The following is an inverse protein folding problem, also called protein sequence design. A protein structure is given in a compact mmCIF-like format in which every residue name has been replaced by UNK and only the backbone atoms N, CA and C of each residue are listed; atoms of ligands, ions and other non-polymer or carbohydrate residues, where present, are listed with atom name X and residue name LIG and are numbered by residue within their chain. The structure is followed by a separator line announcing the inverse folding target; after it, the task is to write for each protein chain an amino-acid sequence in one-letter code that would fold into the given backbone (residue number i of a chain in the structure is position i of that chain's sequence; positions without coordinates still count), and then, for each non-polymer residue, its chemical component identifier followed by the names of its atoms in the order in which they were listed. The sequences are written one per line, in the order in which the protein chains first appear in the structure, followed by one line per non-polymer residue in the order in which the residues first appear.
data_IF_294703211852
#
_entry.id   IF_294703211852
#
_cell.length_a   1.000
_cell.length_b   1.000
_cell.length_c   1.000
_cell.angle_alpha   90.00
_cell.angle_beta   90.00
_cell.angle_gamma   90.00
#
_symmetry.space_group_name_H-M   'P 1'
#
loop_
_entity.id
_entity.type
_entity.pdbx_description
1 polymer ?
#
# COMPACT_ATOMS: atom_id res chain seq x y z
N UNK A 1 -0.39 -22.95 48.81
CA UNK A 1 -1.31 -22.09 47.96
C UNK A 1 -1.06 -22.02 46.76
N UNK A 2 -2.06 -22.95 45.65
CA UNK A 2 -2.02 -23.21 44.17
C UNK A 2 -2.06 -21.80 43.69
N UNK A 3 -0.76 -21.62 42.70
CA UNK A 3 -1.27 -20.19 41.61
C UNK A 3 -2.63 -20.56 41.07
N UNK A 4 -3.19 -19.33 41.29
CA UNK A 4 -5.11 -19.25 40.48
C UNK A 4 -4.72 -19.43 39.34
N UNK A 5 -5.12 -20.17 38.43
CA UNK A 5 -5.22 -20.90 36.87
C UNK A 5 -5.55 -19.33 36.30
N UNK A 6 -4.74 -18.96 35.68
CA UNK A 6 -4.48 -17.54 34.54
C UNK A 6 -5.70 -17.66 33.73
N UNK A 7 -6.69 -16.58 33.45
CA UNK A 7 -7.96 -16.34 32.84
C UNK A 7 -7.57 -17.03 31.61
N UNK A 8 -8.63 -17.16 30.92
CA UNK A 8 -8.90 -17.58 29.53
C UNK A 8 -8.15 -16.58 28.62
N UNK A 9 -8.09 -16.66 27.37
CA UNK A 9 -7.52 -15.61 26.83
C UNK A 9 -8.56 -15.12 25.89
N UNK A 10 -8.56 -13.41 25.78
CA UNK A 10 -9.57 -12.98 24.78
C UNK A 10 -9.53 -13.52 23.72
N UNK A 11 -11.29 -13.65 23.60
CA UNK A 11 -11.29 -14.57 21.85
C UNK A 11 -11.20 -13.78 20.79
N UNK A 12 -11.31 -12.39 21.25
CA UNK A 12 -11.43 -11.57 19.86
C UNK A 12 -10.01 -11.38 19.01
N UNK A 13 -10.68 -11.53 17.87
CA UNK A 13 -9.61 -11.81 16.91
C UNK A 13 -9.38 -10.55 15.52
N UNK A 14 -10.38 -9.97 15.84
CA UNK A 14 -10.82 -8.71 14.72
C UNK A 14 -10.29 -7.12 15.80
N UNK A 15 -9.65 -6.54 14.64
CA UNK A 15 -9.47 -5.09 15.44
C UNK A 15 -9.33 -4.04 14.01
N UNK A 16 -10.76 -3.18 14.08
CA UNK A 16 -10.46 -1.93 13.20
C UNK A 16 -9.16 -1.03 12.94
N UNK A 17 -9.00 -0.65 14.25
CA UNK A 17 -8.09 0.60 14.41
C UNK A 17 -7.23 0.66 15.74
N UNK A 18 -6.06 -0.28 15.83
CA UNK A 18 -5.88 -0.44 16.64
C UNK A 18 -3.99 0.22 16.92
N UNK A 19 -4.19 1.11 18.00
CA UNK A 19 -2.91 1.62 17.97
C UNK A 19 -1.65 0.77 17.98
N UNK A 20 -0.39 0.78 18.02
CA UNK A 20 0.52 -0.26 18.00
C UNK A 20 0.70 -0.84 19.67
N UNK A 21 1.25 0.16 20.26
CA UNK A 21 0.73 -0.13 21.63
C UNK A 21 -0.53 -0.89 22.45
N UNK A 22 -1.90 -0.49 21.58
CA UNK A 22 -2.89 -1.81 21.87
C UNK A 22 -2.82 -2.89 20.97
N UNK A 23 -2.47 -3.08 20.09
CA UNK A 23 -1.95 -4.28 19.48
C UNK A 23 -0.92 -5.39 19.83
N UNK A 24 -0.24 -4.36 20.68
CA UNK A 24 1.01 -5.50 21.52
C UNK A 24 0.37 -5.97 22.38
N UNK A 25 -0.93 -4.83 23.38
CA UNK A 25 -1.48 -5.69 24.42
C UNK A 25 -3.01 -6.78 23.99
N UNK A 26 -3.28 -6.14 23.55
CA UNK A 26 -4.24 -7.46 22.33
C UNK A 26 -3.31 -8.88 22.46
N UNK A 27 -2.58 -8.85 21.34
CA UNK A 27 -0.91 -9.73 21.69
C UNK A 27 -0.69 -10.59 22.99
N UNK A 28 -0.24 -9.56 23.97
CA UNK A 28 -0.33 -10.17 24.97
C UNK A 28 -0.93 -10.94 26.07
N UNK A 29 -1.88 -10.31 26.34
CA UNK A 29 -3.84 -10.54 26.76
C UNK A 29 -4.46 -11.64 26.15
N UNK A 30 -5.16 -11.85 24.23
CA UNK A 30 -5.76 -12.41 23.57
C UNK A 30 -4.95 -13.61 22.86
N UNK A 31 -5.32 -13.80 21.60
CA UNK A 31 -4.99 -14.61 20.93
C UNK A 31 -3.44 -14.23 20.11
N UNK A 32 -3.20 -15.20 19.77
CA UNK A 32 -1.24 -14.99 18.89
C UNK A 32 -1.49 -15.14 17.40
N UNK A 33 -3.16 -14.72 16.75
CA UNK A 33 -3.27 -14.30 15.77
C UNK A 33 -4.38 -13.53 15.38
N UNK A 34 -4.41 -12.55 15.08
CA UNK A 34 -5.18 -11.27 14.76
C UNK A 34 -5.46 -10.69 13.92
N UNK A 35 -6.24 -10.58 13.22
CA UNK A 35 -6.71 -9.34 11.97
C UNK A 35 -7.02 -8.11 12.20
N UNK A 36 -6.35 -6.80 11.58
CA UNK A 36 -7.02 -5.91 11.48
C UNK A 36 -7.88 -5.76 9.94
N UNK A 37 -9.15 -5.72 10.10
CA UNK A 37 -10.28 -5.68 9.04
C UNK A 37 -10.92 -4.38 9.25
N UNK A 38 -11.13 -3.56 7.99
CA UNK A 38 -11.79 -2.67 7.88
C UNK A 38 -12.51 -2.30 6.69
N UNK A 39 -13.58 -1.85 7.03
CA UNK A 39 -14.22 -1.35 5.53
C UNK A 39 -14.38 -0.01 5.54
N UNK A 40 -14.10 0.79 6.49
CA UNK A 40 -13.29 1.85 6.03
C UNK A 40 -11.90 2.42 6.51
N UNK A 41 -11.15 1.85 6.09
CA UNK A 41 -9.14 1.40 6.02
C UNK A 41 -9.06 3.27 5.95
N UNK A 42 -9.87 4.25 5.49
CA UNK A 42 -9.02 5.03 5.60
C UNK A 42 -9.29 5.75 6.82
N UNK A 43 -9.91 5.31 7.70
CA UNK A 43 -9.87 5.60 9.18
C UNK A 43 -8.15 5.19 10.66
N UNK A 44 -8.13 4.00 9.64
CA UNK A 44 -6.59 3.95 9.82
C UNK A 44 -5.92 4.09 9.30
N UNK A 45 -5.50 4.56 8.13
CA UNK A 45 -4.13 5.38 7.27
C UNK A 45 -4.35 6.59 7.77
N UNK A 46 -5.55 7.55 8.16
CA UNK A 46 -5.61 9.10 8.69
C UNK A 46 -5.73 8.68 10.10
N UNK A 47 -5.90 7.98 11.28
CA UNK A 47 -5.85 7.74 12.57
C UNK A 47 -4.76 8.05 13.33
N UNK A 48 -4.78 7.91 14.66
CA UNK A 48 -3.77 8.32 15.51
C UNK A 48 -2.28 7.25 15.38
N UNK A 49 -2.75 6.26 14.53
CA UNK A 49 -1.46 5.23 14.42
C UNK A 49 -0.86 5.66 13.36
N UNK A 50 -1.20 6.36 12.12
CA UNK A 50 -0.72 6.83 11.12
C UNK A 50 -0.07 8.22 11.26
N UNK A 51 -0.41 8.85 12.49
CA UNK A 51 -0.20 10.31 12.85
C UNK A 51 1.16 10.29 12.55
N UNK A 52 1.86 11.88 11.90
CA UNK A 52 3.24 12.21 11.81
C UNK A 52 3.84 11.67 12.65
N UNK A 53 3.72 11.53 13.97
CA UNK A 53 4.77 11.41 14.98
C UNK A 53 4.95 9.63 15.32
N UNK A 54 3.60 9.25 14.81
CA UNK A 54 3.73 7.88 14.94
C UNK A 54 3.67 6.94 14.12
N UNK A 55 3.56 7.45 12.72
CA UNK A 55 3.44 7.03 11.35
C UNK A 55 4.88 5.77 10.77
N UNK A 56 6.27 6.13 11.12
CA UNK A 56 7.18 5.52 11.20
C UNK A 56 7.11 4.22 11.77
N UNK A 57 7.20 4.66 13.20
CA UNK A 57 7.30 3.42 14.20
C UNK A 57 5.77 2.33 14.32
N UNK A 58 4.79 2.60 13.92
CA UNK A 58 3.72 1.78 13.61
C UNK A 58 3.91 0.89 12.20
N UNK A 59 4.85 1.82 11.28
CA UNK A 59 4.71 1.04 9.79
C UNK A 59 6.41 -0.34 10.12
N UNK A 60 7.14 0.36 10.70
CA UNK A 60 8.10 -0.23 10.68
C UNK A 60 7.65 -1.90 12.07
N UNK A 61 6.78 -1.80 12.77
CA UNK A 61 5.94 -2.47 13.97
C UNK A 61 5.42 -3.86 12.92
N UNK A 62 4.74 -3.09 11.76
CA UNK A 62 3.61 -4.03 11.11
C UNK A 62 4.69 -4.31 10.53
N UNK A 63 5.65 -4.05 9.53
CA UNK A 63 6.83 -5.15 8.77
C UNK A 63 7.28 -5.94 9.48
N UNK A 64 7.66 -6.10 10.82
CA UNK A 64 8.09 -6.75 11.53
C UNK A 64 7.54 -7.70 12.02
N UNK A 65 6.16 -7.25 12.19
CA UNK A 65 4.95 -8.66 12.37
C UNK A 65 4.59 -9.34 10.62
N UNK A 66 4.57 -8.65 10.05
CA UNK A 66 4.45 -9.54 8.18
C UNK A 66 5.40 -10.69 8.44
N UNK A 67 6.77 -10.29 8.44
CA UNK A 67 8.14 -11.15 8.93
C UNK A 67 7.97 -12.26 9.65
N UNK A 68 6.74 -11.92 10.72
CA UNK A 68 6.80 -12.99 11.92
C UNK A 68 7.86 -12.77 13.45
N UNK A 69 8.54 -11.31 13.23
CA UNK A 69 9.36 -11.42 14.31
C UNK A 69 8.90 -11.08 15.77
N UNK A 70 9.47 -11.47 16.26
CA UNK A 70 9.05 -11.35 17.53
C UNK A 70 8.88 -10.14 18.49
N UNK A 71 7.43 -9.79 18.83
CA UNK A 71 7.67 -8.22 19.52
C UNK A 71 8.10 -8.17 20.93
N UNK A 72 9.12 -7.16 21.35
CA UNK A 72 9.99 -7.00 22.08
C UNK A 72 9.60 -5.63 22.55
N UNK A 73 9.05 -5.54 23.81
CA UNK A 73 8.86 -4.43 24.74
C UNK A 73 9.74 -4.50 25.84
N UNK A 74 9.90 -3.54 26.07
CA UNK A 74 10.86 -2.87 27.34
C UNK A 74 10.54 -1.60 27.58
N UNK A 75 9.62 -1.17 29.15
CA UNK A 75 9.21 0.16 29.45
C UNK A 75 9.44 0.33 30.94
N UNK A 76 9.69 1.27 31.75
CA UNK A 76 10.12 1.74 32.65
C UNK A 76 8.54 1.37 33.51
N UNK A 77 8.90 0.48 34.32
CA UNK A 77 7.21 0.47 35.30
C UNK A 77 6.39 -0.86 34.79
N UNK A 78 6.71 -1.21 33.89
CA UNK A 78 6.50 -2.38 33.20
C UNK A 78 6.92 -3.56 33.01
N UNK A 79 7.56 -3.69 32.91
CA UNK A 79 8.82 -4.70 32.90
C UNK A 79 9.56 -4.88 31.43
N UNK A 80 9.80 -6.10 31.06
CA UNK A 80 10.50 -6.35 29.76
C UNK A 80 9.68 -7.45 29.26
N UNK A 81 9.04 -7.43 28.62
CA UNK A 81 8.54 -9.37 27.41
C UNK A 81 9.51 -8.87 26.24
N UNK A 82 9.19 -10.59 25.80
CA UNK A 82 8.79 -10.78 24.05
C UNK A 82 7.87 -11.88 24.08
N UNK A 83 7.08 -11.71 22.80
CA UNK A 83 6.06 -12.68 22.41
C UNK A 83 6.71 -12.65 21.39
N UNK A 84 6.81 -14.46 21.22
CA UNK A 84 7.36 -15.00 20.50
C UNK A 84 6.11 -15.09 19.16
N UNK A 85 5.96 -16.21 17.84
CA UNK A 85 4.82 -16.51 17.36
C UNK A 85 3.60 -16.35 17.04
N UNK A 86 3.64 -14.45 16.75
CA UNK A 86 2.57 -13.62 16.33
C UNK A 86 2.26 -13.51 15.20
N UNK A 87 0.72 -13.08 14.61
CA UNK A 87 0.87 -13.17 13.27
C UNK A 87 -0.31 -12.52 13.25
N UNK A 88 -0.08 -11.42 12.03
CA UNK A 88 -1.37 -10.48 12.05
C UNK A 88 -1.97 -10.66 10.18
N UNK A 89 -2.78 -10.67 10.43
CA UNK A 89 -3.75 -9.96 9.02
C UNK A 89 -3.86 -8.65 9.01
N UNK A 90 -4.14 -8.03 8.06
CA UNK A 90 -4.65 -6.46 7.78
C UNK A 90 -5.37 -6.97 6.41
N UNK A 91 -6.89 -6.49 5.89
CA UNK A 91 -7.66 -6.14 5.42
C UNK A 91 -7.69 -4.31 5.47
N UNK A 92 -8.19 -3.85 4.14
CA UNK A 92 -8.42 -2.56 4.40
C UNK A 92 -9.42 -2.44 3.05
N UNK A 93 -10.10 -1.99 2.91
CA UNK A 93 -11.49 -1.54 1.97
C UNK A 93 -11.07 0.26 2.29
N UNK A 94 -10.25 0.97 1.15
CA UNK A 94 -10.06 2.44 1.44
C UNK A 94 -10.17 3.08 -0.03
N UNK A 95 -11.37 4.39 0.18
CA UNK A 95 -11.72 5.07 -1.05
C UNK A 95 -10.62 5.52 -1.68
N UNK A 96 -10.86 5.58 -2.84
CA UNK A 96 -9.50 5.82 -4.01
C UNK A 96 -8.74 7.10 -3.91
N UNK A 97 -9.66 8.03 -3.62
CA UNK A 97 -8.51 9.32 -3.10
C UNK A 97 -7.89 9.17 -1.80
N UNK A 98 -8.22 8.73 -0.54
CA UNK A 98 -7.31 8.22 0.37
C UNK A 98 -6.35 7.34 0.33
N UNK A 99 -6.65 6.56 -0.44
CA UNK A 99 -5.80 5.36 -0.87
C UNK A 99 -4.88 5.84 -1.85
N UNK A 100 -4.71 6.99 -3.14
CA UNK A 100 -3.82 7.30 -3.78
C UNK A 100 -3.02 8.89 -2.57
N UNK A 101 -3.46 9.24 -1.81
CA UNK A 101 -2.71 10.43 -1.16
C UNK A 101 -1.61 9.48 -0.25
N UNK A 102 -2.23 8.21 0.13
CA UNK A 102 -1.52 7.26 0.54
C UNK A 102 -0.17 6.25 0.30
N UNK A 103 -0.44 6.24 -1.26
CA UNK A 103 0.66 5.32 -2.03
C UNK A 103 1.99 6.88 -2.54
N UNK A 104 0.91 7.98 -2.69
CA UNK A 104 2.01 9.05 -3.01
C UNK A 104 2.87 9.23 -2.05
N UNK A 105 2.90 8.70 -0.79
CA UNK A 105 3.67 9.22 0.27
C UNK A 105 4.79 8.51 0.38
N UNK A 106 6.16 9.39 0.06
CA UNK A 106 7.61 8.77 0.01
C UNK A 106 8.13 7.88 0.99
N UNK A 107 7.23 8.01 2.44
CA UNK A 107 7.99 7.33 3.59
C UNK A 107 6.85 5.85 3.72
N UNK A 108 5.37 5.89 3.15
CA UNK A 108 5.31 4.61 2.68
C UNK A 108 5.92 3.48 2.07
N UNK A 109 6.47 4.11 1.25
CA UNK A 109 6.78 3.29 -0.30
C UNK A 109 8.52 3.31 0.55
N UNK A 110 9.36 4.31 0.59
CA UNK A 110 10.60 4.17 1.48
C UNK A 110 10.88 3.12 2.45
N UNK A 111 9.63 2.89 3.35
CA UNK A 111 9.92 1.66 4.55
C UNK A 111 9.45 0.39 4.12
N UNK A 112 9.22 0.22 2.64
CA UNK A 112 8.64 -0.91 2.16
C UNK A 112 7.08 -1.22 3.16
N UNK A 113 6.47 -0.62 3.26
CA UNK A 113 4.88 -0.94 4.13
C UNK A 113 4.12 -1.05 3.24
N UNK A 114 3.92 -0.35 1.63
CA UNK A 114 3.17 -0.56 0.70
C UNK A 114 2.97 -1.96 0.11
N UNK A 115 4.42 -2.20 -0.41
CA UNK A 115 5.09 -3.15 -1.15
C UNK A 115 4.87 -4.64 -0.88
N UNK A 116 4.18 -4.49 0.61
CA UNK A 116 3.97 -5.87 1.38
C UNK A 116 2.17 -6.09 1.06
N UNK A 117 2.07 -5.52 0.62
CA UNK A 117 0.31 -5.36 0.56
C UNK A 117 0.17 -5.37 -0.81
N UNK A 118 -1.13 -6.12 -1.19
CA UNK A 118 -1.93 -6.97 -2.22
C UNK A 118 -2.90 -5.80 -2.50
N UNK A 119 -2.67 -4.74 -3.83
CA UNK A 119 -3.84 -3.43 -4.11
C UNK A 119 -4.31 -3.70 -5.22
N UNK A 120 -5.64 -3.07 -5.11
CA UNK A 120 -6.59 -3.68 -6.06
C UNK A 120 -7.29 -2.45 -5.99
N UNK A 121 -7.64 -1.85 -7.26
CA UNK A 121 -8.52 -0.96 -8.09
C UNK A 121 -9.44 -1.29 -8.79
N UNK A 122 -10.62 -1.97 -8.31
CA UNK A 122 -11.78 -2.49 -9.52
C UNK A 122 -12.61 -1.44 -9.98
N UNK A 123 -12.38 -1.64 -11.30
CA UNK A 123 -14.17 -0.71 -11.97
C UNK A 123 -15.04 -0.53 -11.03
N UNK A 124 -15.53 0.80 -11.19
CA UNK A 124 -16.51 1.28 -10.79
C UNK A 124 -17.76 0.80 -11.22
N UNK A 125 -18.76 0.06 -10.61
CA UNK A 125 -20.07 -0.50 -11.09
C UNK A 125 -21.63 0.57 -10.93
N UNK A 126 -20.99 1.42 -10.30
CA UNK A 126 -22.33 2.37 -10.34
C UNK A 126 -22.69 2.89 -11.48
N UNK A 127 -24.53 2.93 -11.27
CA UNK A 127 -25.21 2.48 -12.48
C UNK A 127 -26.11 1.64 -13.17
N UNK A 128 -24.78 0.45 -12.87
CA UNK A 128 -24.95 -0.93 -13.48
C UNK A 128 -25.67 -1.73 -12.03
N UNK A 129 -25.49 -1.46 -11.19
CA UNK A 129 -25.83 -2.41 -9.87
C UNK A 129 -27.80 -2.26 -9.67
N UNK A 130 -28.41 -2.67 -11.28
CA UNK A 130 -29.86 -2.78 -10.70
C UNK A 130 -30.34 -4.00 -9.90
N UNK A 131 -30.88 -3.78 -8.84
CA UNK A 131 -31.69 -4.57 -7.93
C UNK A 131 -32.55 -6.33 -8.38
N UNK A 132 -33.21 -5.66 -9.84
CA UNK A 132 -33.52 -6.26 -10.33
C UNK A 132 -32.75 -7.73 -11.40
N UNK A 133 -31.26 -7.39 -11.30
CA UNK A 133 -30.62 -8.25 -11.82
C UNK A 133 -29.87 -9.02 -11.29
N UNK A 134 -29.94 -8.30 -9.56
CA UNK A 134 -29.16 -9.07 -8.75
C UNK A 134 -29.68 -10.45 -8.17
N UNK A 135 -28.72 -11.51 -8.63
CA UNK A 135 -28.75 -12.77 -8.09
C UNK A 135 -27.93 -13.26 -6.68
N UNK A 136 -28.74 -13.36 -5.89
CA UNK A 136 -28.28 -13.94 -4.54
C UNK A 136 -28.01 -14.98 -4.93
N UNK A 137 -26.44 -15.64 -5.03
CA UNK A 137 -25.95 -17.08 -4.62
C UNK A 137 -26.13 -17.32 -3.27
N UNK A 138 -27.23 -17.67 -2.34
CA UNK A 138 -26.43 -17.49 -1.06
C UNK A 138 -25.94 -19.28 -0.62
N UNK A 139 -25.92 -20.50 -1.71
CA UNK A 139 -25.35 -21.63 -1.93
C UNK A 139 -23.91 -21.54 -1.49
N UNK A 140 -23.73 -20.77 -2.29
CA UNK A 140 -21.56 -20.66 -2.27
C UNK A 140 -21.41 -19.83 -0.94
N UNK A 141 -22.36 -19.03 -0.63
CA UNK A 141 -21.99 -17.71 0.41
C UNK A 141 -22.18 -18.91 1.85
N UNK A 142 -23.02 -19.27 2.09
CA UNK A 142 -23.06 -20.77 2.93
C UNK A 142 -22.28 -21.52 2.79
N UNK A 143 -21.78 -22.50 2.13
CA UNK A 143 -20.88 -23.25 1.63
C UNK A 143 -19.21 -22.54 1.99
N UNK A 144 -19.21 -21.37 1.31
CA UNK A 144 -17.58 -20.85 1.83
C UNK A 144 -17.91 -20.05 3.82
N UNK A 145 -18.81 -20.13 4.14
CA UNK A 145 -18.84 -20.00 5.24
C UNK A 145 -18.91 -21.01 5.99
N UNK A 146 -19.26 -22.15 5.84
CA UNK A 146 -19.25 -23.13 6.97
C UNK A 146 -18.00 -23.57 6.41
N UNK A 147 -17.03 -23.90 5.20
CA UNK A 147 -15.78 -24.64 5.28
C UNK A 147 -14.74 -23.35 6.12
N UNK A 148 -15.05 -22.01 5.94
CA UNK A 148 -14.64 -21.41 6.89
C UNK A 148 -14.66 -21.70 8.52
N UNK A 149 -15.95 -21.54 8.84
CA UNK A 149 -16.31 -22.19 9.96
C UNK A 149 -15.04 -23.26 10.68
N UNK A 150 -15.64 -24.68 9.56
CA UNK A 150 -14.47 -24.98 9.69
C UNK A 150 -13.40 -25.20 9.98
N UNK A 151 -12.48 -24.52 9.82
CA UNK A 151 -11.24 -23.89 9.55
C UNK A 151 -10.60 -22.88 11.18
N UNK A 152 -11.91 -22.08 11.16
CA UNK A 152 -11.81 -21.61 12.60
C UNK A 152 -11.95 -22.48 14.28
N UNK A 153 -12.62 -22.96 13.66
CA UNK A 153 -13.03 -24.33 14.66
C UNK A 153 -11.57 -25.34 14.82
N UNK A 154 -10.71 -25.45 14.40
CA UNK A 154 -9.32 -26.30 14.45
C UNK A 154 -8.64 -25.76 15.94
N UNK A 155 -8.04 -26.13 16.40
CA UNK A 155 -6.91 -25.61 17.81
C UNK A 155 -6.03 -25.20 16.73
N UNK A 156 -5.15 -23.90 17.47
CA UNK A 156 -4.32 -23.65 17.16
C UNK A 156 -3.24 -24.11 17.03
N UNK A 157 -1.76 -24.55 16.33
CA UNK A 157 -0.59 -25.21 16.37
C UNK A 157 0.09 -23.66 17.33
N UNK A 158 0.13 -23.87 18.61
CA UNK A 158 0.42 -23.04 19.73
C UNK A 158 1.24 -23.84 20.90
N UNK A 159 1.87 -23.58 21.05
CA UNK A 159 2.42 -23.69 22.93
C UNK A 159 1.66 -23.07 23.28
N UNK A 160 1.51 -24.10 24.94
CA UNK A 160 -0.01 -23.80 25.29
C UNK A 160 0.55 -22.84 26.63
N UNK A 161 1.80 -22.93 26.75
CA UNK A 161 2.73 -21.51 27.88
C UNK A 161 2.55 -20.51 27.35
N UNK A 162 3.11 -20.33 26.51
CA UNK A 162 3.71 -18.81 25.64
C UNK A 162 2.72 -18.90 25.13
N UNK A 163 2.29 -19.28 24.63
CA UNK A 163 0.88 -19.07 23.44
C UNK A 163 1.46 -18.52 22.25
N UNK A 164 2.51 -18.82 21.76
CA UNK A 164 3.41 -18.64 20.59
C UNK A 164 2.80 -20.59 19.83
N UNK A 165 2.58 -19.28 18.62
CA UNK A 165 2.19 -20.30 17.42
C UNK A 165 3.66 -20.61 17.22
N UNK A 166 3.25 -21.91 16.15
CA UNK A 166 4.41 -22.65 16.50
C UNK A 166 4.01 -23.62 14.89
N UNK A 167 3.75 -22.68 14.03
CA UNK A 167 2.97 -23.52 12.40
C UNK A 167 4.16 -24.45 12.08
N UNK A 168 3.61 -25.58 11.58
CA UNK A 168 4.75 -26.62 10.97
C UNK A 168 5.25 -25.58 9.52
N UNK A 169 6.19 -26.40 9.03
CA UNK A 169 6.99 -26.04 7.81
C UNK A 169 6.06 -26.30 6.45
N UNK A 170 5.58 -25.76 5.85
CA UNK A 170 4.86 -26.06 4.15
C UNK A 170 5.88 -26.07 3.24
N UNK A 171 6.39 -27.38 2.65
CA UNK A 171 7.49 -27.23 1.78
C UNK A 171 6.79 -27.17 0.14
N UNK A 172 7.42 -26.69 -0.95
CA UNK A 172 7.22 -26.60 -2.33
C UNK A 172 7.50 -28.22 -2.69
N UNK A 173 6.47 -28.49 -3.49
CA UNK A 173 7.15 -29.82 -4.99
C UNK A 173 7.58 -29.34 -5.84
N UNK A 174 8.33 -30.32 -6.26
CA UNK A 174 9.50 -29.99 -7.16
C UNK A 174 8.99 -28.94 -8.58
N UNK A 175 7.99 -29.08 -8.92
CA UNK A 175 6.98 -28.38 -10.04
C UNK A 175 6.53 -27.28 -9.77
N UNK A 176 6.11 -26.88 -8.29
CA UNK A 176 5.73 -25.75 -7.17
C UNK A 176 7.05 -24.83 -7.39
N UNK A 177 8.27 -25.23 -7.26
CA UNK A 177 9.74 -24.81 -6.51
C UNK A 177 9.94 -24.42 -8.06
N UNK A 178 9.98 -24.73 -9.54
CA UNK A 178 9.94 -24.12 -10.51
C UNK A 178 9.63 -23.16 -11.01
N UNK A 179 8.22 -23.37 -10.92
CA UNK A 179 7.58 -22.43 -11.37
C UNK A 179 7.38 -20.87 -10.49
N UNK A 180 8.10 -21.61 -9.32
CA UNK A 180 8.10 -20.23 -8.54
C UNK A 180 9.66 -19.36 -8.99
N UNK A 181 10.92 -20.47 -9.19
CA UNK A 181 12.34 -19.88 -9.41
C UNK A 181 11.86 -18.93 -11.19
N UNK A 182 11.02 -19.66 -11.63
CA UNK A 182 10.58 -19.28 -13.51
C UNK A 182 10.25 -17.67 -13.12
N UNK A 183 9.03 -17.38 -12.33
CA UNK A 183 8.41 -16.30 -11.66
C UNK A 183 9.05 -15.22 -11.28
N UNK A 184 10.02 -15.75 -10.24
CA UNK A 184 11.00 -14.83 -9.89
C UNK A 184 11.88 -14.26 -10.67
N UNK A 185 12.73 -15.10 -11.59
CA UNK A 185 13.53 -14.28 -12.73
C UNK A 185 13.13 -13.84 -13.33
N UNK A 186 11.83 -14.21 -14.05
CA UNK A 186 11.49 -12.64 -14.84
C UNK A 186 10.94 -12.15 -14.52
N UNK A 187 10.22 -11.26 -12.79
CA UNK A 187 10.08 -10.28 -12.15
C UNK A 187 11.26 -9.83 -11.69
N UNK A 188 12.39 -10.27 -11.82
CA UNK A 188 13.63 -9.84 -11.46
C UNK A 188 14.20 -9.04 -12.70
N UNK A 189 14.01 -9.61 -13.85
CA UNK A 189 14.66 -9.22 -15.40
C UNK A 189 13.82 -8.08 -15.86
N UNK A 190 12.16 -7.67 -14.96
CA UNK A 190 11.46 -6.51 -15.17
C UNK A 190 12.09 -5.57 -14.82
N UNK A 191 12.95 -5.60 -13.89
CA UNK A 191 13.53 -4.63 -12.53
C UNK A 191 14.19 -3.52 -13.32
N UNK A 192 15.38 -4.00 -14.22
CA UNK A 192 16.02 -3.16 -14.79
C UNK A 192 15.79 -2.12 -15.46
N UNK A 193 16.78 -1.01 -15.44
CA UNK A 193 16.53 0.33 -15.74
C UNK A 193 15.72 0.10 -17.27
N UNK A 194 14.32 1.07 -17.22
CA UNK A 194 13.97 1.50 -18.62
C UNK A 194 13.24 -0.40 -18.81
N UNK A 195 13.02 -1.31 -17.80
CA UNK A 195 12.31 -2.16 -18.24
C UNK A 195 10.72 -2.02 -17.34
N UNK A 196 9.53 -2.60 -18.00
CA UNK A 196 8.67 -2.21 -17.08
C UNK A 196 7.74 -2.25 -15.63
N UNK A 197 8.64 -2.67 -14.95
CA UNK A 197 9.21 -2.99 -13.45
C UNK A 197 9.86 -2.08 -12.81
N UNK A 198 10.39 -1.27 -13.35
CA UNK A 198 11.65 -0.28 -12.58
C UNK A 198 11.02 0.80 -11.80
N UNK A 199 9.40 0.75 -12.08
CA UNK A 199 9.46 2.38 -11.50
C UNK A 199 8.33 1.58 -10.24
N UNK A 200 8.34 0.01 -9.58
CA UNK A 200 7.95 -0.19 -9.00
C UNK A 200 8.77 -1.23 -8.02
N UNK A 201 10.28 -0.80 -8.24
CA UNK A 201 11.02 -2.35 -7.46
C UNK A 201 10.59 -2.80 -6.40
N UNK A 202 9.91 -1.86 -5.53
CA UNK A 202 9.55 -2.54 -4.24
C UNK A 202 8.55 -3.18 -4.42
N UNK A 203 7.72 -3.16 -4.71
CA UNK A 203 6.64 -4.44 -5.16
C UNK A 203 7.04 -5.37 -5.56
N UNK A 204 7.94 -5.38 -6.59
CA UNK A 204 8.02 -6.13 -7.62
C UNK A 204 9.46 -7.26 -6.78
N UNK A 205 10.39 -6.99 -5.99
CA UNK A 205 10.80 -7.40 -4.80
C UNK A 205 10.11 -8.71 -3.82
N UNK A 206 8.21 -8.33 -3.84
CA UNK A 206 8.67 -9.46 -2.99
C UNK A 206 7.12 -9.71 -3.79
N UNK A 207 6.74 -9.49 -4.98
CA UNK A 207 5.99 -10.95 -5.97
C UNK A 207 6.29 -12.06 -5.57
N UNK A 208 7.73 -12.89 -5.64
CA UNK A 208 7.87 -14.01 -5.07
C UNK A 208 7.69 -14.77 -4.08
N UNK A 209 7.75 -13.54 -2.63
CA UNK A 209 7.36 -13.76 -1.55
C UNK A 209 5.69 -13.84 -1.45
N UNK A 210 4.96 -13.26 -2.07
CA UNK A 210 3.48 -13.06 -1.92
C UNK A 210 3.48 -14.02 -2.73
N UNK A 211 3.45 -14.71 -3.88
CA UNK A 211 3.15 -15.48 -4.56
C UNK A 211 3.23 -16.82 -3.55
N UNK A 212 3.88 -17.08 -3.10
CA UNK A 212 4.37 -18.36 -1.98
C UNK A 212 3.15 -18.11 -0.93
N UNK A 213 2.94 -16.92 -0.43
CA UNK A 213 1.99 -17.14 0.58
C UNK A 213 0.38 -17.49 0.21
N UNK A 214 0.15 -16.37 -1.20
CA UNK A 214 -1.46 -17.23 -2.02
C UNK A 214 -1.09 -18.41 -1.81
N UNK A 215 0.16 -19.38 -2.43
CA UNK A 215 0.02 -20.45 -2.36
C UNK A 215 -0.22 -21.23 -1.07
N UNK A 216 0.52 -21.27 -0.42
CA UNK A 216 0.20 -21.75 1.19
C UNK A 216 -1.29 -21.47 0.93
N UNK A 217 -1.54 -20.28 1.23
CA UNK A 217 -3.50 -20.22 1.58
C UNK A 217 -4.29 -20.83 1.18
N UNK A 218 -3.65 -20.92 -0.67
CA UNK A 218 -5.17 -21.85 -1.42
C UNK A 218 -4.63 -23.38 -1.08
N UNK A 219 -3.49 -23.95 -0.88
CA UNK A 219 -3.16 -25.22 -0.49
C UNK A 219 -3.78 -25.67 0.91
N UNK A 220 -3.75 -24.76 1.77
CA UNK A 220 -4.54 -25.42 3.12
C UNK A 220 -5.80 -24.68 3.61
N UNK A 221 -6.86 -23.67 2.32
CA UNK A 221 -7.73 -24.05 1.70
C UNK A 221 -8.66 -25.14 1.64
N UNK A 222 -7.73 -26.09 0.72
CA UNK A 222 -8.28 -27.45 0.24
C UNK A 222 -8.04 -28.40 0.95
N UNK A 223 -6.51 -28.32 1.81
CA UNK A 223 -6.47 -29.10 2.60
C UNK A 223 -5.76 -28.79 4.20
N UNK A 224 -5.81 -28.32 5.06
CA UNK A 224 -5.13 -28.30 6.00
C UNK A 224 -3.99 -29.34 6.39
N UNK A 225 -4.14 -30.37 6.01
CA UNK A 225 -3.23 -31.43 6.29
C UNK A 225 -2.04 -31.31 5.42
N UNK A 226 -1.99 -30.94 3.70
CA UNK A 226 -1.49 -30.64 2.70
C UNK A 226 -0.19 -31.23 2.89
N UNK A 227 0.81 -31.95 2.74
CA UNK A 227 2.14 -32.33 3.11
C UNK A 227 2.86 -30.91 2.02
N UNK A 228 2.76 -30.69 0.84
CA UNK A 228 3.52 -29.75 0.39
C UNK A 228 2.56 -28.63 -0.73
N UNK A 229 2.74 -27.66 -0.80
CA UNK A 229 2.44 -26.70 -2.11
C UNK A 229 2.74 -27.59 -3.02
N UNK A 230 1.75 -27.71 -4.18
CA UNK A 230 1.76 -28.32 -5.23
C UNK A 230 1.64 -27.57 -6.74
N UNK A 231 2.34 -28.12 -7.72
CA UNK A 231 2.35 -27.01 -8.93
C UNK A 231 1.27 -26.20 -9.32
N UNK A 232 0.00 -26.69 -9.26
CA UNK A 232 -1.49 -26.09 -9.24
C UNK A 232 -1.64 -24.94 -8.41
N UNK A 233 -1.25 -25.36 -7.29
CA UNK A 233 -1.99 -23.78 -6.23
C UNK A 233 -0.82 -23.12 -6.60
N UNK A 234 0.52 -23.34 -6.75
CA UNK A 234 1.80 -21.98 -7.01
C UNK A 234 1.27 -21.58 -8.30
N UNK A 235 0.67 -22.22 -9.64
CA UNK A 235 0.49 -21.44 -10.92
C UNK A 235 -1.05 -20.82 -10.79
N UNK A 236 -1.54 -20.89 -10.07
CA UNK A 236 -2.85 -20.15 -9.53
C UNK A 236 -2.40 -18.70 -8.59
N UNK A 237 -1.06 -19.23 -7.67
CA UNK A 237 -0.95 -18.14 -6.40
C UNK A 237 0.25 -17.07 -7.61
N UNK A 238 0.57 -17.91 -8.65
CA UNK A 238 1.38 -16.92 -9.30
C UNK A 238 0.55 -15.90 -10.16
N UNK A 239 -0.53 -16.78 -10.56
CA UNK A 239 -1.65 -15.66 -11.73
C UNK A 239 -2.15 -14.54 -10.85
N UNK A 240 -2.22 -14.48 -9.74
CA UNK A 240 -2.92 -13.87 -8.82
C UNK A 240 -2.12 -12.60 -8.48
N UNK A 241 -0.18 -12.98 -7.46
CA UNK A 241 0.70 -12.59 -7.45
C UNK A 241 0.84 -11.00 -9.08
N UNK A 242 0.75 -12.06 -10.38
CA UNK A 242 0.74 -11.45 -11.16
C UNK A 242 -0.23 -10.26 -11.55
N UNK A 243 -1.46 -10.23 -11.04
CA UNK A 243 -2.81 -9.27 -11.12
C UNK A 243 -1.90 -8.31 -10.14
N UNK A 244 -2.10 -8.59 -8.59
CA UNK A 244 -1.62 -7.39 -8.03
C UNK A 244 -0.39 -6.88 -8.32
N UNK A 245 0.67 -7.28 -8.83
CA UNK A 245 1.57 -6.54 -9.55
C UNK A 245 1.37 -5.35 -10.12
N UNK A 246 0.77 -6.37 -11.43
CA UNK A 246 -0.14 -5.14 -12.55
C UNK A 246 -0.97 -3.82 -11.69
N UNK A 247 -1.64 -4.61 -11.18
CA UNK A 247 -2.56 -3.22 -10.24
C UNK A 247 -1.64 -2.01 -9.64
N UNK A 248 -0.47 -2.89 -8.59
CA UNK A 248 0.61 -1.53 -8.03
C UNK A 248 1.03 -1.07 -9.22
N UNK A 249 1.30 -1.50 -10.32
CA UNK A 249 1.88 -1.02 -11.56
C UNK A 249 0.76 0.81 -11.84
N UNK A 250 0.05 -0.12 -12.09
CA UNK A 250 -1.20 0.66 -12.58
C UNK A 250 -1.34 2.18 -11.72
N UNK A 251 -1.70 1.76 -10.86
CA UNK A 251 -2.20 2.79 -9.54
C UNK A 251 -0.90 3.80 -9.02
N UNK A 252 0.50 2.91 -9.36
CA UNK A 252 1.72 4.03 -8.35
C UNK A 252 1.51 5.00 -9.91
N UNK A 253 1.31 4.78 -11.14
CA UNK A 253 1.59 5.26 -12.53
C UNK A 253 0.40 6.21 -12.57
N UNK A 254 -0.76 5.84 -12.03
CA UNK A 254 -1.95 6.74 -11.72
C UNK A 254 -2.09 7.54 -10.84
N UNK A 255 -1.46 7.46 -9.44
CA UNK A 255 -0.93 8.17 -8.33
C UNK A 255 0.25 9.27 -8.76
N UNK A 256 1.31 9.32 -9.47
CA UNK A 256 2.07 10.34 -9.89
C UNK A 256 1.58 11.23 -10.83
N UNK A 257 0.76 10.68 -11.81
CA UNK A 257 0.14 11.86 -12.90
C UNK A 257 -0.92 12.68 -12.25
N UNK A 258 -1.93 12.10 -11.12
CA UNK A 258 -2.21 12.64 -10.29
C UNK A 258 -1.65 14.01 -9.29
N UNK A 259 -0.16 13.38 -8.61
CA UNK A 259 0.46 14.11 -8.26
C UNK A 259 1.26 15.47 -8.97
N UNK A 260 1.70 15.39 -10.11
CA UNK A 260 1.81 16.21 -11.27
C UNK A 260 0.82 17.14 -11.60
N UNK A 261 -0.63 16.21 -11.78
CA UNK A 261 -1.20 17.58 -12.40
C UNK A 261 -2.09 18.41 -10.86
N UNK A 262 -2.15 17.63 -9.96
CA UNK A 262 -2.08 18.69 -8.61
C UNK A 262 -1.31 19.69 -8.18
N UNK A 263 0.23 19.59 -8.50
CA UNK A 263 1.43 20.33 -8.45
C UNK A 263 1.39 21.38 -9.37
N UNK A 264 0.22 21.19 -10.75
CA UNK A 264 0.86 21.77 -11.91
C UNK A 264 -0.47 23.12 -11.58
N UNK A 265 -1.84 22.69 -11.36
CA UNK A 265 -3.07 23.24 -10.57
C UNK A 265 -2.56 24.27 -9.44
N UNK A 266 -1.60 24.29 -8.85
CA UNK A 266 -1.31 25.02 -7.62
C UNK A 266 -0.59 25.62 -8.24
N UNK A 267 0.39 25.27 -9.24
CA UNK A 267 1.44 26.61 -9.31
C UNK A 267 0.76 27.48 -10.54
N UNK A 268 -0.37 27.00 -11.19
CA UNK A 268 -1.75 27.72 -12.03
C UNK A 268 -2.61 28.99 -11.23
N UNK A 269 -2.67 28.20 -10.42
CA UNK A 269 -3.24 29.24 -9.32
C UNK A 269 -2.82 30.50 -8.84
N UNK A 270 -1.11 30.29 -8.32
CA UNK A 270 -0.23 31.02 -8.16
C UNK A 270 0.35 31.66 -8.50
N UNK A 271 0.54 31.52 -9.81
CA UNK A 271 0.79 32.28 -11.21
C UNK A 271 -0.26 33.33 -11.42
N UNK A 272 -1.50 33.11 -11.78
CA UNK A 272 -2.02 33.55 -12.06
C UNK A 272 -3.09 34.48 -10.52
N UNK A 273 -3.21 34.18 -9.14
CA UNK A 273 -3.73 35.13 -8.09
C UNK A 273 -2.67 35.68 -7.65
N UNK A 274 -1.43 35.59 -7.52
CA UNK A 274 -0.67 36.24 -6.49
C UNK A 274 1.06 36.41 -7.59
N UNK A 275 1.34 35.98 -8.61
CA UNK A 275 2.46 36.34 -8.99
C UNK A 275 2.29 37.63 -9.81
N UNK A 276 3.38 38.94 -9.59
CA UNK A 276 2.86 39.88 -9.86
C UNK A 276 3.53 40.63 -11.40
N UNK A 277 3.95 39.33 -12.48
CA UNK A 277 4.77 39.99 -13.54
C UNK A 277 3.73 38.95 -14.73
N UNK A 278 3.53 39.46 -16.09
CA UNK A 278 3.23 38.93 -17.19
C UNK A 278 3.90 37.56 -17.44
N UNK A 279 5.48 37.36 -17.14
CA UNK A 279 6.35 36.84 -17.29
C UNK A 279 7.01 35.82 -16.06
N UNK A 280 7.05 34.35 -16.62
CA UNK A 280 7.38 33.58 -15.57
C UNK A 280 9.03 32.35 -15.94
N UNK A 281 9.80 32.48 -15.17
CA UNK A 281 10.96 31.63 -15.99
C UNK A 281 11.10 30.00 -14.28
N UNK A 282 11.49 29.38 -14.95
CA UNK A 282 11.69 28.24 -14.09
C UNK A 282 12.01 28.87 -12.34
N UNK A 283 13.28 29.21 -12.57
CA UNK A 283 13.74 30.20 -11.33
C UNK A 283 13.40 30.70 -10.46
N UNK A 284 12.11 31.81 -10.62
CA UNK A 284 11.21 32.47 -10.54
C UNK A 284 10.15 30.55 -9.54
N UNK A 285 9.54 30.54 -10.25
CA UNK A 285 9.20 29.27 -9.43
C UNK A 285 10.24 28.59 -8.51
N UNK A 286 11.00 28.08 -8.85
CA UNK A 286 11.64 27.44 -7.55
C UNK A 286 12.28 28.23 -6.39
N UNK A 287 12.40 29.66 -6.66
CA UNK A 287 12.66 30.42 -5.47
C UNK A 287 11.71 30.86 -5.34
N UNK A 288 10.12 31.58 -5.41
CA UNK A 288 8.88 32.36 -5.82
C UNK A 288 7.90 31.84 -5.29
N UNK A 289 7.63 30.46 -5.98
CA UNK A 289 6.17 29.85 -5.72
C UNK A 289 6.45 29.14 -4.12
N UNK A 290 5.39 29.37 -3.29
CA UNK A 290 4.96 28.54 -1.77
C UNK A 290 5.03 27.63 -1.80
N UNK A 291 5.09 26.32 -3.34
CA UNK A 291 4.93 25.47 -3.25
C UNK A 291 6.13 24.53 -2.92
N UNK A 292 6.57 23.68 -1.68
CA UNK A 292 7.65 23.24 -2.07
C UNK A 292 8.30 22.01 -2.63
N UNK A 293 7.08 21.26 -3.32
CA UNK A 293 7.62 20.12 -4.55
C UNK A 293 7.89 20.50 -5.87
N UNK A 294 8.27 22.57 -5.77
CA UNK A 294 8.75 22.79 -7.30
C UNK A 294 10.07 24.05 -6.79
N UNK A 295 10.42 23.45 -5.55
CA UNK A 295 12.10 23.55 -4.99
C UNK A 295 12.96 23.65 -6.44
N UNK A 296 12.64 22.18 -6.70
CA UNK A 296 13.25 21.15 -7.87
C UNK A 296 13.07 21.81 -8.84
N UNK A 297 14.66 22.41 -9.89
CA UNK A 297 14.37 22.77 -11.30
C UNK A 297 13.75 21.53 -11.98
N UNK A 298 13.43 20.34 -11.99
CA UNK A 298 13.27 19.51 -12.10
C UNK A 298 11.20 19.38 -12.63
N UNK A 299 10.86 19.11 -11.20
CA UNK A 299 9.39 19.58 -10.73
C UNK A 299 8.77 20.85 -11.41
N UNK A 300 9.80 21.82 -11.28
CA UNK A 300 9.10 23.04 -11.85
C UNK A 300 8.95 23.39 -13.40
N UNK A 301 10.08 22.86 -13.83
CA UNK A 301 10.11 22.36 -15.61
C UNK A 301 8.82 21.78 -15.67
N UNK A 302 8.55 20.47 -15.28
CA UNK A 302 7.57 19.97 -16.08
C UNK A 302 5.92 20.37 -15.80
N UNK A 303 6.00 21.14 -14.46
CA UNK A 303 4.87 22.02 -14.04
C UNK A 303 4.60 22.82 -15.46
N UNK A 304 5.65 23.94 -15.46
CA UNK A 304 5.41 24.67 -16.27
C UNK A 304 5.07 23.82 -17.59
N UNK A 305 5.90 22.85 -18.19
CA UNK A 305 5.65 22.37 -19.30
C UNK A 305 4.26 21.78 -19.54
N UNK A 306 3.76 21.32 -18.26
CA UNK A 306 2.10 21.06 -18.35
C UNK A 306 1.23 22.07 -18.32
N UNK A 307 1.64 23.45 -17.74
CA UNK A 307 0.68 24.54 -18.01
C UNK A 307 0.71 24.91 -19.43
N UNK A 308 1.83 24.86 -20.16
CA UNK A 308 1.97 25.31 -21.72
C UNK A 308 1.42 23.97 -22.68
N UNK A 309 1.12 22.64 -22.53
CA UNK A 309 0.02 21.92 -22.86
C UNK A 309 -1.33 22.22 -22.83
N UNK A 310 -2.07 22.88 -21.27
CA UNK A 310 -3.00 23.18 -21.66
C UNK A 310 -3.19 24.80 -21.54
N UNK A 311 -2.31 25.67 -22.05
CA UNK A 311 -2.87 27.04 -23.05
C UNK A 311 -2.66 28.21 -21.25
N UNK A 312 -2.06 27.47 -20.51
CA UNK A 312 -1.72 28.66 -19.40
C UNK A 312 -0.50 29.33 -18.91
N UNK A 313 0.04 28.99 -20.02
CA UNK A 313 1.63 29.67 -19.99
C UNK A 313 1.66 29.50 -21.55
N UNK A 314 2.41 30.40 -21.99
CA UNK A 314 2.59 30.37 -23.31
C UNK A 314 4.61 30.61 -23.57
N UNK A 315 5.21 30.05 -24.11
CA UNK A 315 6.61 29.90 -24.13
C UNK A 315 7.35 31.13 -25.29
N UNK A 316 8.42 31.84 -24.52
CA UNK A 316 8.62 33.02 -24.74
C UNK A 316 10.15 32.50 -26.16
N UNK A 317 10.08 33.15 -27.32
CA UNK A 317 11.55 32.84 -27.98
C UNK A 317 12.87 33.33 -27.15
N UNK A 318 13.48 32.19 -27.73
CA UNK A 318 15.19 32.34 -26.72
C UNK A 318 15.81 33.58 -27.31
N UNK A 319 15.63 34.34 -26.07
CA UNK A 319 16.90 35.77 -26.11
C UNK A 319 15.55 36.81 -26.04
N UNK A 320 14.43 36.59 -25.87
CA UNK A 320 13.26 37.39 -25.27
C UNK A 320 13.99 38.03 -24.03
N UNK A 321 14.20 39.49 -23.63
CA UNK A 321 14.02 40.20 -22.62
C UNK A 321 13.29 40.28 -21.38
N UNK A 322 13.40 39.84 -20.36
CA UNK A 322 12.64 39.19 -19.70
C UNK A 322 13.18 40.34 -17.79
N UNK A 323 12.47 41.54 -17.57
CA UNK A 323 12.97 41.69 -16.53
C UNK A 323 14.52 42.22 -16.52
N UNK A 324 14.83 43.15 -18.02
CA UNK A 324 15.98 43.65 -18.01
C UNK A 324 17.02 42.78 -18.42
N UNK A 325 17.11 41.52 -18.93
CA UNK A 325 18.20 40.47 -19.44
C UNK A 325 17.37 39.67 -20.54
N UNK A 326 18.34 39.41 -20.82
CA UNK A 326 18.15 38.22 -22.34
C UNK A 326 17.71 36.95 -21.42
N UNK A 327 16.66 36.18 -22.42
CA UNK A 327 16.72 34.75 -21.13
C UNK A 327 16.25 33.72 -22.43
N UNK A 328 16.57 32.39 -21.87
CA UNK A 328 17.11 31.25 -23.02
C UNK A 328 15.74 30.75 -23.04
N UNK A 329 15.38 30.73 -21.90
CA UNK A 329 14.12 30.16 -21.41
C UNK A 329 12.78 30.72 -20.36
N UNK A 330 11.79 30.94 -20.73
CA UNK A 330 10.57 31.60 -19.77
C UNK A 330 9.27 31.61 -20.65
N UNK A 331 8.50 31.84 -20.35
CA UNK A 331 7.12 32.10 -20.29
C UNK A 331 6.05 33.11 -20.16
N UNK A 332 5.11 33.37 -21.00
CA UNK A 332 3.93 34.70 -20.43
C UNK A 332 2.77 33.86 -20.06
N UNK A 333 2.63 34.68 -19.02
CA UNK A 333 1.19 34.38 -18.24
C UNK A 333 0.06 34.49 -18.97
N UNK A 334 -0.70 33.06 -19.79
CA UNK A 334 -2.16 34.13 -20.38
C UNK A 334 -3.17 34.17 -18.97
N UNK A 335 -3.74 35.11 -19.08
CA UNK A 335 -4.52 35.41 -17.66
C UNK A 335 -5.64 36.30 -18.55
N UNK A 336 -6.51 35.30 -18.38
CA UNK A 336 -8.50 35.96 -18.84
C UNK A 336 -8.23 36.16 -20.45
N UNK A 337 -9.17 35.13 -20.99
CA UNK A 337 -9.56 34.46 -21.73
C UNK A 337 -10.77 33.42 -20.95
N UNK A 338 -12.17 33.75 -21.00
CA UNK A 338 -12.73 32.42 -20.98
C UNK A 338 -12.37 31.20 -21.32
N UNK A 339 -11.93 29.66 -20.94
CA UNK A 339 -11.91 28.86 -21.65
C UNK A 339 -13.20 28.14 -21.86
N UNK A 340 -13.78 28.35 -23.17
CA UNK A 340 -14.88 27.93 -23.62
C UNK A 340 -14.39 26.28 -23.67
N UNK A 341 -14.95 25.59 -23.14
CA UNK A 341 -15.34 24.10 -22.57
C UNK A 341 -15.39 23.57 -24.00
#
# INVERSE_FOLDING_TARGET
MGEEPAPPPNPDRTVTEPTYEGLTRLFFEGMPSLGIFSDEGGQFLGGFAMSTDNRQKTLAALNDLWQGNPIRRTRQGEGSFTLHGRRLAVHLMVQPGVARDFMADPKADDTGFLPRFLICEPASTIGTRLHALTRQDDGAVQSFAWHLKGILSRDLPMDRRTRALEPRTLKLDSDARALLIEFADTVEAAQRPGASMSGITGYASKAAEQACRIAGVLTLWRDLNAPAVEGEDMADAITLAGYYLGEALRLTDTAKVSEETDRAERLRQWLVEEWPHPEVMTRDVVQKAPIRALRETKAATASLGMLEKHGWVAPLPAGTVVRGAARSTAWRIVRGAGHAV
#
